data_IF_116252104876
#
_entry.id   IF_116252104876
#
_cell.length_a   1.000
_cell.length_b   1.000
_cell.length_c   1.000
_cell.angle_alpha   90.00
_cell.angle_beta   90.00
_cell.angle_gamma   90.00
#
_symmetry.space_group_name_H-M   'P 1'
#
loop_
_entity.id
_entity.type
_entity.pdbx_description
1 polymer ?
#
# COMPACT_ATOMS: atom_id res chain seq x y z
N UNK A 1 24.53 26.35 6.78
CA UNK A 1 24.06 24.94 6.21
C UNK A 1 25.07 24.74 5.15
N UNK A 2 25.67 23.54 5.82
CA UNK A 2 26.90 23.29 4.39
C UNK A 2 26.20 22.26 3.12
N UNK A 3 26.42 23.16 1.71
CA UNK A 3 26.33 22.44 0.54
C UNK A 3 26.46 20.76 0.39
N UNK A 4 27.35 20.52 1.49
CA UNK A 4 27.17 18.79 1.37
C UNK A 4 25.99 18.25 2.20
N UNK A 5 25.41 18.69 3.42
CA UNK A 5 24.28 18.72 4.28
C UNK A 5 23.16 18.25 3.67
N UNK A 6 22.92 19.30 2.54
CA UNK A 6 22.37 19.92 1.97
C UNK A 6 21.94 18.63 1.02
N UNK A 7 23.15 17.91 0.24
CA UNK A 7 23.07 17.12 -0.76
C UNK A 7 22.74 15.95 0.22
N UNK A 8 23.60 15.49 1.37
CA UNK A 8 23.46 14.25 1.87
C UNK A 8 21.54 14.27 2.24
N UNK A 9 21.26 15.29 2.83
CA UNK A 9 19.71 15.03 3.17
C UNK A 9 18.76 14.78 1.79
N UNK A 10 19.06 15.63 0.66
CA UNK A 10 18.47 15.05 -0.84
C UNK A 10 18.65 13.85 -0.67
N UNK A 11 19.92 13.06 -0.86
CA UNK A 11 20.09 11.75 -0.86
C UNK A 11 19.06 10.56 -0.06
N UNK A 12 19.45 11.28 1.16
CA UNK A 12 18.46 10.47 1.87
C UNK A 12 16.89 10.03 1.55
N UNK A 13 16.51 11.15 1.60
CA UNK A 13 15.19 11.82 0.96
C UNK A 13 14.91 10.76 -0.48
N UNK A 14 15.41 10.96 -1.23
CA UNK A 14 15.32 10.17 -2.47
C UNK A 14 15.16 8.49 -1.91
N UNK A 15 16.49 8.34 -1.49
CA UNK A 15 16.12 6.70 -1.01
C UNK A 15 15.05 6.59 0.22
N UNK A 16 14.46 7.19 0.96
CA UNK A 16 13.45 6.88 1.94
C UNK A 16 12.15 6.84 0.54
N UNK A 17 12.21 7.56 -0.35
CA UNK A 17 11.01 8.01 -1.78
C UNK A 17 11.03 6.01 -2.57
N UNK A 18 11.98 6.02 -2.94
CA UNK A 18 12.09 4.92 -3.52
C UNK A 18 11.78 3.79 -2.73
N UNK A 19 12.35 2.99 -1.42
CA UNK A 19 12.11 2.43 -0.38
C UNK A 19 10.28 2.36 -0.77
N UNK A 20 10.04 3.54 -0.35
CA UNK A 20 8.44 3.88 0.01
C UNK A 20 7.47 3.20 -1.39
N UNK A 21 8.15 3.34 -2.17
CA UNK A 21 7.54 3.15 -3.58
C UNK A 21 7.64 1.72 -3.56
N UNK A 22 8.78 1.07 -3.58
CA UNK A 22 8.68 -0.35 -3.46
C UNK A 22 7.79 -1.52 -2.74
N UNK A 23 7.62 -0.75 -1.40
CA UNK A 23 6.66 -1.63 -0.24
C UNK A 23 5.63 -1.33 -0.72
N UNK A 24 5.30 0.35 -1.27
CA UNK A 24 3.25 0.50 -1.63
C UNK A 24 3.31 -0.97 -2.88
N UNK A 25 4.09 -0.75 -3.73
CA UNK A 25 4.12 -1.44 -4.98
C UNK A 25 3.79 -2.73 -4.80
N UNK A 26 4.80 -3.14 -3.50
CA UNK A 26 4.64 -4.99 -3.11
C UNK A 26 2.90 -5.46 -2.51
N UNK A 27 2.67 -4.07 -1.77
CA UNK A 27 1.91 -4.25 -0.73
C UNK A 27 0.69 -3.98 -1.83
N UNK A 28 0.53 -3.08 -2.50
CA UNK A 28 -0.96 -3.51 -3.74
C UNK A 28 -0.62 -4.62 -4.68
N UNK A 29 0.12 -5.31 -4.64
CA UNK A 29 0.40 -6.65 -5.35
C UNK A 29 -0.21 -7.86 -4.18
N UNK A 30 0.41 -7.72 -3.32
CA UNK A 30 -0.47 -8.60 -2.03
C UNK A 30 -1.88 -8.45 -1.72
N UNK A 31 -2.51 -7.03 -2.14
CA UNK A 31 -3.91 -6.90 -1.99
C UNK A 31 -4.49 -7.82 -3.21
N UNK A 32 -4.32 -7.31 -4.63
CA UNK A 32 -4.60 -8.41 -5.55
C UNK A 32 -5.06 -9.57 -5.58
N UNK A 33 -3.46 -10.09 -4.89
CA UNK A 33 -3.98 -11.38 -3.87
C UNK A 33 -4.64 -12.00 -3.19
N UNK A 34 -5.07 -10.93 -2.33
CA UNK A 34 -6.07 -10.85 -1.49
C UNK A 34 -7.64 -11.11 -1.86
N UNK A 35 -7.77 -10.35 -3.04
CA UNK A 35 -9.10 -10.30 -3.53
C UNK A 35 -9.35 -11.07 -4.47
N UNK A 36 -8.11 -11.93 -5.19
CA UNK A 36 -8.69 -12.77 -5.99
C UNK A 36 -8.70 -14.19 -4.80
N UNK A 37 -8.03 -13.64 -3.77
CA UNK A 37 -8.25 -14.89 -3.09
C UNK A 37 -9.91 -15.30 -2.42
N UNK A 38 -10.35 -13.82 -2.30
CA UNK A 38 -12.08 -13.74 -1.82
C UNK A 38 -12.77 -14.04 -2.78
N UNK A 39 -12.67 -13.63 -4.18
CA UNK A 39 -13.23 -14.15 -5.30
C UNK A 39 -13.15 -15.83 -5.28
N UNK A 40 -12.19 -16.62 -5.09
CA UNK A 40 -12.12 -17.92 -5.40
C UNK A 40 -13.03 -18.44 -3.76
N UNK A 41 -12.75 -17.91 -2.60
CA UNK A 41 -13.70 -18.57 -1.14
C UNK A 41 -15.54 -18.14 -1.81
N UNK A 42 -15.37 -17.23 -2.48
CA UNK A 42 -17.09 -16.94 -2.75
C UNK A 42 -17.71 -17.88 -3.33
N UNK A 43 -16.66 -18.03 -4.94
CA UNK A 43 -16.99 -19.21 -6.29
C UNK A 43 -17.21 -20.76 -5.26
N UNK A 44 -16.29 -20.67 -4.73
CA UNK A 44 -16.43 -22.48 -4.06
C UNK A 44 -17.58 -22.50 -3.12
N UNK A 45 -18.00 -21.57 -2.05
CA UNK A 45 -19.11 -21.85 -1.50
C UNK A 45 -20.55 -21.07 -2.17
N UNK A 46 -20.43 -21.14 -3.15
CA UNK A 46 -21.57 -21.01 -4.24
C UNK A 46 -21.99 -22.45 -4.73
N UNK A 47 -20.81 -22.75 -5.06
CA UNK A 47 -20.58 -24.03 -6.06
C UNK A 47 -21.17 -24.80 -4.44
N UNK A 48 -20.83 -24.86 -3.48
CA UNK A 48 -21.75 -25.83 -2.47
C UNK A 48 -23.21 -25.48 -2.30
N UNK A 49 -23.27 -24.49 -1.98
CA UNK A 49 -24.61 -24.17 -2.24
C UNK A 49 -25.37 -24.49 -3.37
N UNK A 50 -25.14 -24.19 -4.30
CA UNK A 50 -25.68 -24.87 -5.50
C UNK A 50 -25.86 -26.08 -5.83
N UNK A 51 -24.91 -27.32 -5.52
CA UNK A 51 -24.82 -28.49 -4.94
C UNK A 51 -25.87 -28.87 -3.93
N UNK A 52 -26.07 -27.97 -3.32
CA UNK A 52 -27.49 -28.71 -2.00
C UNK A 52 -28.38 -28.41 -2.22
N UNK A 53 -28.72 -27.85 -3.89
CA UNK A 53 -29.98 -27.02 -4.18
C UNK A 53 -30.41 -25.69 -2.92
N UNK A 54 -29.49 -25.15 -2.72
CA UNK A 54 -30.03 -24.17 -1.10
C UNK A 54 -29.51 -23.14 -1.24
N UNK A 55 -29.42 -21.93 -2.65
CA UNK A 55 -29.44 -20.43 -2.60
C UNK A 55 -30.05 -19.80 -1.60
N UNK A 56 -31.14 -19.90 -0.90
CA UNK A 56 -31.70 -19.14 -0.10
C UNK A 56 -30.70 -19.59 1.65
N UNK A 57 -29.82 -20.17 1.51
CA UNK A 57 -28.70 -20.33 2.81
C UNK A 57 -27.76 -19.63 2.99
N UNK A 58 -27.63 -19.85 4.01
CA UNK A 58 -26.16 -18.38 4.25
C UNK A 58 -24.84 -19.29 4.16
N UNK A 59 -23.75 -18.28 3.83
CA UNK A 59 -22.84 -19.13 3.44
C UNK A 59 -22.56 -19.91 4.42
N UNK A 60 -21.49 -20.92 3.91
CA UNK A 60 -20.62 -21.99 4.99
C UNK A 60 -20.04 -21.31 5.76
N UNK A 61 -19.80 -21.87 7.23
CA UNK A 61 -19.31 -20.95 8.41
C UNK A 61 -18.16 -20.72 8.14
N UNK A 62 -17.25 -22.20 7.45
CA UNK A 62 -15.82 -21.60 6.77
C UNK A 62 -15.75 -20.56 5.85
N UNK A 63 -16.80 -20.22 4.43
CA UNK A 63 -16.19 -19.26 4.38
C UNK A 63 -16.89 -17.95 4.93
N UNK A 64 -17.58 -17.67 5.50
CA UNK A 64 -17.67 -16.12 6.49
C UNK A 64 -16.73 -16.15 7.45
N UNK A 65 -15.77 -17.21 7.73
CA UNK A 65 -14.42 -16.85 8.90
C UNK A 65 -13.38 -16.38 7.39
N UNK A 66 -13.11 -17.34 6.72
CA UNK A 66 -12.05 -16.81 5.82
C UNK A 66 -11.97 -15.43 5.01
N UNK A 67 -14.14 -14.91 4.58
CA UNK A 67 -13.87 -13.77 4.41
C UNK A 67 -13.87 -12.96 5.48
N UNK A 68 -14.43 -12.77 6.41
CA UNK A 68 -13.74 -11.95 7.80
C UNK A 68 -12.41 -11.56 7.63
N UNK A 69 -11.60 -12.47 7.99
CA UNK A 69 -10.41 -12.33 7.99
C UNK A 69 -9.71 -11.62 6.72
N UNK A 70 -9.94 -11.99 5.46
CA UNK A 70 -9.88 -11.55 4.54
C UNK A 70 -10.20 -9.92 4.20
N UNK A 71 -11.47 -9.85 4.65
CA UNK A 71 -11.97 -8.41 4.71
C UNK A 71 -11.25 -7.46 5.41
N UNK A 72 -10.81 -8.05 6.81
CA UNK A 72 -9.79 -7.35 7.86
C UNK A 72 -8.28 -6.79 7.26
N UNK A 73 -7.71 -8.24 6.98
CA UNK A 73 -6.64 -8.24 5.90
C UNK A 73 -6.32 -6.34 5.01
N UNK A 74 -7.19 -6.71 3.92
CA UNK A 74 -7.33 -5.97 2.74
C UNK A 74 -7.99 -4.49 2.94
N UNK A 75 -8.54 -4.10 4.57
CA UNK A 75 -8.57 -3.30 5.06
C UNK A 75 -7.50 -2.73 5.38
N UNK A 76 -6.83 -3.34 6.43
CA UNK A 76 -5.41 -2.95 7.31
C UNK A 76 -4.60 -2.69 6.08
N UNK A 77 -3.88 -4.06 5.02
CA UNK A 77 -3.35 -3.01 4.10
C UNK A 77 -3.80 -1.71 3.01
N UNK A 78 -5.18 -1.61 2.83
CA UNK A 78 -5.25 -0.48 2.80
C UNK A 78 -4.85 1.13 3.29
N UNK A 79 -5.03 0.96 5.01
CA UNK A 79 -4.77 1.77 5.38
C UNK A 79 -2.88 2.13 5.54
N UNK A 80 -2.09 0.55 5.24
CA UNK A 80 -1.04 0.83 5.60
C UNK A 80 -0.30 1.57 4.33
N UNK A 81 -1.35 1.30 3.06
CA UNK A 81 -0.84 2.17 1.65
C UNK A 81 -1.00 3.24 1.54
N UNK A 82 -2.69 3.79 2.23
CA UNK A 82 -2.85 5.32 2.20
C UNK A 82 -1.86 5.89 3.26
N UNK A 83 -1.16 5.50 4.77
CA UNK A 83 0.05 5.99 5.36
C UNK A 83 1.35 5.95 4.21
N UNK A 84 1.59 4.77 3.62
CA UNK A 84 2.92 4.73 2.55
C UNK A 84 2.61 6.05 1.96
N UNK A 85 1.48 6.31 1.28
CA UNK A 85 1.33 7.04 0.24
C UNK A 85 1.56 8.60 0.78
N UNK A 86 1.03 9.18 2.00
CA UNK A 86 1.13 10.00 2.57
C UNK A 86 2.61 10.33 3.34
N UNK A 87 3.64 9.69 3.32
CA UNK A 87 4.86 9.58 3.47
C UNK A 87 5.41 9.80 2.52
N UNK A 88 5.12 8.93 1.21
CA UNK A 88 5.91 9.71 0.18
C UNK A 88 5.32 11.15 -0.42
N UNK A 89 4.54 11.63 -0.14
CA UNK A 89 4.07 13.49 -0.61
C UNK A 89 5.05 13.77 0.21
N UNK A 90 4.70 13.76 1.73
CA UNK A 90 5.93 14.43 2.78
C UNK A 90 7.45 14.37 2.21
N UNK A 91 7.91 13.02 1.81
CA UNK A 91 8.98 13.11 1.58
C UNK A 91 9.35 13.81 0.05
N UNK A 92 8.54 13.98 -0.76
CA UNK A 92 8.95 14.88 -1.59
C UNK A 92 8.96 16.30 -1.63
N UNK A 93 7.28 16.61 -1.00
CA UNK A 93 7.27 18.04 -0.70
C UNK A 93 8.49 18.32 0.19
N UNK A 94 9.31 17.82 0.94
CA UNK A 94 10.86 17.62 1.98
C UNK A 94 12.06 18.18 0.72
N UNK A 95 11.91 17.17 -0.29
CA UNK A 95 12.55 16.55 -1.31
C UNK A 95 12.54 18.74 -2.14
N UNK A 96 11.68 18.64 -2.33
CA UNK A 96 11.64 20.18 -3.18
C UNK A 96 12.42 21.19 -2.61
N UNK A 97 12.14 21.57 -1.28
CA UNK A 97 12.24 22.31 -0.52
C UNK A 97 13.98 22.34 -0.18
N UNK A 98 14.43 20.74 -0.35
CA UNK A 98 16.00 20.78 -0.12
C UNK A 98 16.74 21.52 -1.70
N UNK A 99 16.27 20.82 -2.72
CA UNK A 99 16.88 21.45 -3.94
C UNK A 99 16.73 22.99 -4.16
N UNK A 100 15.35 23.46 -3.52
CA UNK A 100 15.29 25.06 -4.08
C UNK A 100 16.38 25.31 -2.74
N UNK A 101 16.51 25.45 -1.91
CA UNK A 101 17.70 25.84 -0.85
C UNK A 101 19.01 25.50 -1.29
N UNK A 102 19.46 24.54 -2.38
CA UNK A 102 20.49 24.13 -2.92
C UNK A 102 20.69 24.87 -3.84
N UNK A 103 19.64 25.12 -4.60
CA UNK A 103 19.49 26.15 -6.07
C UNK A 103 20.25 27.19 -5.97
N UNK A 104 19.23 27.98 -4.47
CA UNK A 104 19.84 29.16 -4.00
C UNK A 104 21.59 28.93 -3.89
N UNK A 105 21.81 28.21 -3.05
CA UNK A 105 23.37 28.17 -2.61
C UNK A 105 24.43 28.43 -4.01
N UNK A 106 23.83 28.07 -4.98
CA UNK A 106 24.40 27.41 -6.57
C UNK A 106 24.45 28.84 -6.57
N UNK A 107 23.06 29.57 -6.62
CA UNK A 107 23.25 31.35 -7.43
C UNK A 107 24.37 32.32 -6.56
N UNK A 108 24.34 31.92 -5.02
CA UNK A 108 24.96 32.78 -4.06
C UNK A 108 26.24 32.78 -4.11
N UNK A 109 27.12 31.68 -4.80
CA UNK A 109 28.05 31.21 -5.36
C UNK A 109 28.82 31.59 -6.54
#
# INVERSE_FOLDING_TARGET
MDVEMLQAQLIACERAILELNYLFSETLENQKLLLNYKDKVLAQADEERTYFLSFKMPLPRWARQHLGALEAEIKRSRKDMEAMSWNIQNCQAFKDKLEHKLSQHLEDA
#
